data_IF_277393765718
#
_entry.id   IF_277393765718
#
_cell.length_a   1.000
_cell.length_b   1.000
_cell.length_c   1.000
_cell.angle_alpha   90.00
_cell.angle_beta   90.00
_cell.angle_gamma   90.00
#
_symmetry.space_group_name_H-M   'P 1'
#
loop_
_entity.id
_entity.type
_entity.pdbx_description
1 polymer ?
#
# COMPACT_ATOMS: atom_id res chain seq x y z
N UNK A 1 10.47 0.64 22.88
CA UNK A 1 10.14 0.69 21.70
C UNK A 1 9.87 -0.85 21.74
N UNK A 2 8.91 -1.07 20.92
CA UNK A 2 9.00 -3.10 20.16
C UNK A 2 10.16 -3.16 19.52
N UNK A 3 10.83 -4.53 19.81
CA UNK A 3 11.47 -5.12 18.97
C UNK A 3 10.79 -5.04 17.57
N UNK A 4 11.64 -5.45 16.27
CA UNK A 4 11.16 -5.47 15.12
C UNK A 4 10.37 -6.34 14.26
N UNK A 5 10.89 -7.83 15.30
CA UNK A 5 10.19 -8.76 14.78
C UNK A 5 9.01 -8.74 15.89
N UNK A 6 8.46 -8.04 16.38
CA UNK A 6 7.33 -8.01 17.05
C UNK A 6 6.01 -7.12 16.10
N UNK A 7 6.53 -6.59 14.83
CA UNK A 7 5.85 -5.99 13.99
C UNK A 7 5.17 -6.80 13.29
N UNK A 8 3.76 -7.02 12.38
CA UNK A 8 3.50 -7.55 11.62
C UNK A 8 4.03 -7.23 10.62
N UNK A 9 4.47 -6.21 9.92
CA UNK A 9 5.56 -5.51 8.72
C UNK A 9 6.67 -6.47 8.75
N UNK A 10 7.47 -7.44 9.59
CA UNK A 10 8.56 -8.00 9.58
C UNK A 10 8.68 -8.83 9.56
N UNK A 11 9.75 -9.64 9.22
CA UNK A 11 9.78 -11.04 8.60
C UNK A 11 11.18 -11.48 9.13
N UNK A 12 11.59 -12.34 10.07
CA UNK A 12 13.38 -12.11 10.44
C UNK A 12 13.99 -11.12 10.80
N UNK A 13 13.32 -9.88 11.26
CA UNK A 13 14.05 -9.31 11.69
C UNK A 13 13.73 -7.80 10.68
N UNK A 14 13.56 -8.05 9.61
CA UNK A 14 13.84 -7.40 8.25
C UNK A 14 12.26 -7.15 7.80
N UNK A 15 12.56 -5.57 7.33
CA UNK A 15 11.05 -5.19 6.58
C UNK A 15 11.37 -4.83 5.16
N UNK A 16 10.28 -5.08 4.10
CA UNK A 16 10.59 -4.56 2.71
C UNK A 16 9.47 -4.42 2.25
N UNK A 17 8.95 -2.95 2.43
CA UNK A 17 7.69 -2.68 1.65
C UNK A 17 7.36 -2.43 0.37
N UNK A 18 6.55 -3.20 0.15
CA UNK A 18 6.14 -2.27 -1.72
C UNK A 18 5.23 -1.29 -1.49
N UNK A 19 5.29 -0.07 -1.83
CA UNK A 19 4.59 1.11 -1.95
C UNK A 19 3.94 1.34 -3.22
N UNK A 20 2.68 1.27 -3.14
CA UNK A 20 1.73 1.72 -4.38
C UNK A 20 1.41 2.68 -4.50
N UNK A 21 1.17 4.07 -4.68
CA UNK A 21 0.34 4.95 -4.78
C UNK A 21 0.76 5.20 -5.66
N UNK A 22 1.04 4.87 -6.78
CA UNK A 22 1.15 5.52 -8.63
C UNK A 22 -0.58 5.90 -8.64
N UNK A 23 -0.31 6.77 -9.97
CA UNK A 23 -1.70 7.31 -10.01
C UNK A 23 -2.35 8.32 -9.32
N UNK A 24 -2.28 8.06 -8.15
CA UNK A 24 -2.88 8.83 -6.81
C UNK A 24 -2.00 10.42 -6.97
N UNK A 25 -0.97 9.77 -6.18
CA UNK A 25 0.15 10.82 -5.98
C UNK A 25 0.85 11.96 -7.29
N UNK A 26 1.49 11.13 -8.18
CA UNK A 26 2.11 11.25 -9.23
C UNK A 26 1.31 11.45 -10.95
N UNK A 27 0.41 11.14 -10.28
CA UNK A 27 -0.82 10.47 -12.53
C UNK A 27 -0.03 9.40 -13.06
N UNK A 28 0.03 9.66 -14.29
CA UNK A 28 0.15 8.28 -14.60
C UNK A 28 1.81 8.49 -14.89
N UNK A 29 2.27 9.71 -14.66
CA UNK A 29 3.92 9.51 -14.79
C UNK A 29 4.95 8.26 -14.48
N UNK A 30 4.46 7.83 -13.57
CA UNK A 30 5.35 6.82 -12.88
C UNK A 30 5.02 5.38 -13.72
N UNK A 31 4.24 5.00 -14.64
CA UNK A 31 3.62 4.00 -15.43
C UNK A 31 4.31 3.93 -16.41
N UNK A 32 5.36 5.16 -17.31
CA UNK A 32 6.04 5.30 -18.51
C UNK A 32 7.09 4.40 -18.24
N UNK A 33 7.86 3.96 -17.44
CA UNK A 33 8.74 3.19 -17.53
C UNK A 33 8.64 1.68 -17.26
N UNK A 34 7.33 1.23 -16.51
CA UNK A 34 6.87 0.36 -16.95
C UNK A 34 5.35 -0.23 -16.82
N UNK A 35 4.30 0.23 -18.21
CA UNK A 35 3.47 0.11 -18.12
C UNK A 35 2.30 -1.18 -17.47
N UNK A 36 2.96 -2.45 -17.52
CA UNK A 36 2.15 -3.10 -16.22
C UNK A 36 2.21 -2.76 -15.11
N UNK A 37 2.87 -2.03 -14.85
CA UNK A 37 2.44 -1.44 -13.26
C UNK A 37 0.77 -0.10 -13.01
N UNK A 38 0.71 -0.54 -13.84
CA UNK A 38 -0.81 0.57 -14.42
C UNK A 38 -2.08 -0.69 -14.02
N UNK A 39 -1.66 -1.65 -13.81
CA UNK A 39 -2.34 -2.69 -13.54
C UNK A 39 -2.19 -3.20 -11.67
N UNK A 40 -2.65 -2.63 -10.71
CA UNK A 40 -2.81 -3.02 -9.63
C UNK A 40 -2.80 -4.54 -8.79
N UNK A 41 -3.47 -5.53 -9.74
CA UNK A 41 -3.03 -7.11 -9.61
C UNK A 41 -1.55 -7.30 -9.86
N UNK A 42 -0.72 -6.58 -10.74
CA UNK A 42 0.50 -6.94 -11.02
C UNK A 42 1.65 -6.48 -9.95
N UNK A 43 1.27 -5.85 -9.11
CA UNK A 43 1.72 -5.33 -8.78
C UNK A 43 1.54 -6.36 -6.48
N UNK A 44 0.32 -6.75 -6.67
CA UNK A 44 -0.03 -7.71 -5.92
C UNK A 44 0.52 -8.81 -6.41
N UNK A 45 0.65 -9.26 -7.55
CA UNK A 45 1.29 -10.92 -7.68
C UNK A 45 3.35 -10.46 -7.29
N UNK A 46 3.92 -9.08 -7.68
CA UNK A 46 4.72 -9.17 -6.77
C UNK A 46 4.94 -8.68 -5.33
N UNK A 47 4.30 -8.70 -4.59
CA UNK A 47 3.67 -8.35 -3.56
C UNK A 47 4.23 -10.25 -2.69
N UNK A 48 3.96 -11.07 -3.87
CA UNK A 48 3.65 -12.47 -2.97
C UNK A 48 5.07 -13.03 -2.92
N UNK A 49 6.12 -12.19 -3.72
CA UNK A 49 7.33 -12.55 -3.61
C UNK A 49 8.15 -12.82 -2.05
N UNK A 50 8.69 -13.88 -1.50
CA UNK A 50 9.45 -13.62 -0.40
C UNK A 50 10.34 -12.88 0.63
N UNK A 51 10.94 -11.82 -0.71
CA UNK A 51 11.55 -10.93 0.17
C UNK A 51 10.84 -9.62 0.52
N UNK A 52 9.26 -9.39 0.07
CA UNK A 52 8.18 -8.89 0.33
C UNK A 52 7.68 -9.20 1.64
N UNK A 53 7.61 -7.90 2.55
CA UNK A 53 7.28 -8.20 3.90
C UNK A 53 5.93 -7.66 4.12
N UNK A 54 5.63 -6.59 3.43
CA UNK A 54 4.10 -6.07 3.88
C UNK A 54 4.09 -5.06 2.36
N UNK A 55 2.54 -4.93 2.01
CA UNK A 55 2.13 -3.79 0.80
C UNK A 55 1.68 -3.00 1.26
N UNK A 56 1.57 -1.71 1.21
CA UNK A 56 1.14 -0.22 1.15
C UNK A 56 0.37 0.03 -0.17
N UNK A 57 -0.91 0.46 0.00
CA UNK A 57 -2.35 0.73 -0.43
C UNK A 57 -2.82 1.77 -0.41
N UNK A 58 -3.32 2.22 -1.35
CA UNK A 58 -4.98 3.04 -0.99
C UNK A 58 -6.04 2.73 -1.07
N UNK A 59 -7.02 3.31 -0.37
CA UNK A 59 -8.66 2.33 -0.15
C UNK A 59 -8.86 1.76 -1.84
N UNK A 60 -8.83 2.07 -2.59
CA UNK A 60 -9.47 1.86 -3.67
C UNK A 60 -9.07 0.44 -4.49
N UNK A 61 -7.49 0.34 -3.86
CA UNK A 61 -6.76 -0.52 -4.93
C UNK A 61 -6.96 -1.88 -3.31
N UNK A 62 -7.03 -1.55 -2.09
CA UNK A 62 -7.00 -2.50 -1.43
C UNK A 62 -8.51 -3.58 -1.72
N UNK A 63 -9.33 -2.02 -1.53
CA UNK A 63 -10.84 -2.60 -1.43
C UNK A 63 -11.14 -3.98 -2.68
N UNK A 64 -10.21 -3.41 -3.92
CA UNK A 64 -10.21 -4.54 -5.35
C UNK A 64 -9.55 -5.52 -5.59
N UNK A 65 -8.55 -5.22 -4.89
CA UNK A 65 -7.44 -6.50 -4.95
C UNK A 65 -7.02 -7.45 -3.97
N UNK A 66 -6.97 -6.78 -3.03
CA UNK A 66 -6.44 -7.58 -1.50
C UNK A 66 -7.03 -8.91 -1.07
N UNK A 67 -8.61 -9.15 -0.93
CA UNK A 67 -9.41 -9.99 -0.72
C UNK A 67 -8.98 -11.12 -1.71
N UNK A 68 -8.55 -10.90 -2.24
CA UNK A 68 -7.68 -12.25 -3.51
C UNK A 68 -6.24 -12.63 -2.94
N UNK A 69 -5.91 -11.77 -2.13
CA UNK A 69 -4.01 -11.79 -1.35
C UNK A 69 -4.35 -11.99 -0.23
N UNK A 70 -5.45 -12.26 0.32
CA UNK A 70 -5.19 -11.62 1.58
C UNK A 70 -4.08 -13.24 2.98
N UNK A 71 -4.30 -13.79 2.22
CA UNK A 71 -3.21 -15.16 2.76
C UNK A 71 -2.05 -15.09 2.79
N UNK A 72 -1.51 -14.30 1.36
CA UNK A 72 -0.04 -14.36 0.83
C UNK A 72 0.23 -13.19 1.14
N UNK A 73 -0.32 -11.78 1.54
CA UNK A 73 0.12 -10.50 1.56
C UNK A 73 -0.17 -9.87 2.83
N UNK A 74 0.61 -9.42 3.94
CA UNK A 74 0.61 -8.39 4.52
C UNK A 74 0.03 -6.44 4.09
N UNK A 75 -1.22 -6.36 4.95
CA UNK A 75 -1.17 -5.17 4.30
C UNK A 75 -1.20 -4.16 5.08
N UNK A 76 -0.45 -3.30 4.77
CA UNK A 76 -0.06 -1.79 5.23
C UNK A 76 -1.00 -0.98 4.57
N UNK A 77 -2.27 -0.52 5.23
CA UNK A 77 -3.38 0.83 4.68
C UNK A 77 -2.59 1.78 4.69
N UNK A 78 -2.82 2.26 3.52
CA UNK A 78 -2.19 3.85 3.37
C UNK A 78 -3.66 4.91 3.24
N UNK A 79 -3.57 5.11 4.78
CA UNK A 79 -4.98 5.85 4.96
C UNK A 79 -5.02 7.44 4.43
N UNK A 80 -4.22 8.27 3.90
CA UNK A 80 -3.53 9.22 3.30
C UNK A 80 -3.26 9.39 2.27
N UNK A 81 -3.14 10.69 2.04
CA UNK A 81 -2.59 11.11 0.67
C UNK A 81 -2.74 12.11 -0.12
N UNK A 82 -2.02 12.73 -1.14
CA UNK A 82 -1.91 13.81 -2.13
C UNK A 82 -1.69 13.81 -3.39
N UNK A 83 -2.11 14.38 -4.21
CA UNK A 83 -1.68 14.56 -5.50
C UNK A 83 -0.84 15.81 -6.00
N UNK A 84 0.17 15.39 -6.67
CA UNK A 84 1.19 16.52 -7.39
C UNK A 84 0.85 17.16 -8.46
N UNK A 85 -0.58 16.48 -9.11
CA UNK A 85 -1.46 17.03 -9.82
C UNK A 85 -1.99 18.62 -9.54
N UNK A 86 -2.49 18.90 -8.39
CA UNK A 86 -2.83 20.32 -7.80
C UNK A 86 -1.67 21.13 -7.69
N UNK A 87 -2.30 22.48 -8.01
CA UNK A 87 -1.32 23.44 -8.15
C UNK A 87 -1.64 24.34 -7.05
N UNK A 88 -2.45 23.94 -6.15
CA UNK A 88 -2.50 24.74 -4.71
C UNK A 88 -1.65 24.29 -3.47
N UNK A 89 -2.46 24.41 -2.26
CA UNK A 89 -1.71 23.74 -1.27
C UNK A 89 -1.65 22.27 -0.73
N UNK A 90 -0.80 21.53 -0.54
CA UNK A 90 -0.79 20.23 -0.19
C UNK A 90 -0.88 20.01 0.80
N UNK A 91 -2.25 18.88 0.64
CA UNK A 91 -2.54 18.30 2.00
C UNK A 91 -3.03 17.65 1.79
N UNK A 92 -2.26 16.32 2.26
CA UNK A 92 -2.03 14.56 2.72
C UNK A 92 -3.60 14.34 3.46
N UNK A 93 -5.28 14.67 3.11
CA UNK A 93 -5.66 14.30 4.06
C UNK A 93 -5.89 12.85 3.58
N UNK A 94 -6.85 12.25 4.96
CA UNK A 94 -7.07 11.29 5.48
C UNK A 94 -8.50 10.66 4.30
N UNK A 95 -8.33 9.59 3.90
CA UNK A 95 -9.39 9.19 2.36
C UNK A 95 -10.12 7.79 3.01
N UNK A 96 -10.00 7.10 4.25
CA UNK A 96 -10.48 6.68 4.55
C UNK A 96 -10.11 6.11 6.19
N UNK A 97 -10.99 5.39 6.61
CA UNK A 97 -11.37 5.54 7.79
C UNK A 97 -9.99 4.12 8.98
N UNK A 98 -9.36 3.89 9.75
CA UNK A 98 -8.74 3.12 10.40
C UNK A 98 -9.88 1.58 10.98
N UNK A 99 -10.81 2.06 11.41
CA UNK A 99 -11.93 1.31 11.36
C UNK A 99 -12.37 0.25 10.38
N UNK A 100 -12.82 1.03 9.03
CA UNK A 100 -12.68 0.70 7.76
C UNK A 100 -11.30 -0.82 7.07
N UNK A 101 -10.50 0.14 7.60
CA UNK A 101 -9.09 -0.74 7.16
C UNK A 101 -9.07 -1.44 7.61
N UNK A 102 -9.15 -1.74 9.34
CA UNK A 102 -9.46 -3.03 9.93
C UNK A 102 -10.30 -4.05 9.50
N UNK A 103 -11.36 -3.79 8.82
CA UNK A 103 -12.86 -4.48 8.90
C UNK A 103 -12.29 -5.42 7.21
N UNK A 104 -11.34 -4.77 6.71
CA UNK A 104 -11.12 -4.98 5.29
C UNK A 104 -10.18 -6.28 5.54
N UNK A 105 -9.14 -6.12 6.73
CA UNK A 105 -8.33 -7.01 7.34
C UNK A 105 -6.53 -6.59 6.85
N UNK A 106 -6.51 -5.12 7.33
CA UNK A 106 -5.47 -4.16 7.04
C UNK A 106 -4.45 -4.86 8.31
N UNK A 107 -3.28 -5.04 8.31
CA UNK A 107 -2.23 -5.69 9.25
C UNK A 107 -2.02 -4.64 10.03
N UNK A 108 -1.74 -3.38 8.98
CA UNK A 108 -0.94 -2.00 9.84
C UNK A 108 -1.67 -0.61 9.25
N UNK A 109 -1.64 0.29 9.87
CA UNK A 109 -2.09 1.66 9.32
C UNK A 109 -0.76 2.78 8.75
N UNK A 110 -1.05 2.60 7.51
CA UNK A 110 0.46 3.91 7.09
C UNK A 110 -0.27 5.66 6.92
N UNK A 111 0.51 6.38 7.92
CA UNK A 111 -0.16 7.76 8.05
C UNK A 111 1.33 8.66 7.30
#
# INVERSE_FOLDING_TARGET
>A
MRPLDDSPLARDGKVLILAYDHGLEHGPVDFEPRPATMDPETVFETATHDAVTATAVQKGVAEAFYPSYEDDVTLLAKVNGTSNLWMGEHDSAVNWSVDYAKELGADAIGF
#
